data_IF_050968007032
#
_entry.id   IF_050968007032
#
_cell.length_a   1.000
_cell.length_b   1.000
_cell.length_c   1.000
_cell.angle_alpha   90.00
_cell.angle_beta   90.00
_cell.angle_gamma   90.00
#
_symmetry.space_group_name_H-M   'P 1'
#
loop_
_entity.id
_entity.type
_entity.pdbx_description
1 polymer ?
#
# COMPACT_ATOMS: atom_id res chain seq x y z
N UNK A 1 66.61 34.65 51.54
CA UNK A 1 65.36 35.49 51.10
C UNK A 1 64.22 33.91 51.40
N UNK A 2 63.63 33.57 52.34
CA UNK A 2 63.06 34.57 53.19
C UNK A 2 61.48 33.55 52.78
N UNK A 3 61.04 32.57 54.09
CA UNK A 3 59.98 32.83 55.23
C UNK A 3 58.36 32.87 54.05
N UNK A 4 57.37 31.99 54.73
CA UNK A 4 57.34 31.01 55.48
C UNK A 4 55.53 30.81 54.94
N UNK A 5 55.10 29.74 55.98
CA UNK A 5 53.79 29.28 56.78
C UNK A 5 52.72 29.07 55.33
N UNK A 6 51.93 28.05 56.57
CA UNK A 6 51.30 27.30 56.20
C UNK A 6 49.15 27.97 56.29
N UNK A 7 48.66 27.49 55.92
CA UNK A 7 47.30 26.98 57.04
C UNK A 7 46.36 26.48 56.43
N UNK A 8 46.00 25.84 56.64
CA UNK A 8 44.09 24.88 56.62
C UNK A 8 42.82 25.06 55.67
N UNK A 9 42.43 23.78 55.08
CA UNK A 9 41.36 24.40 54.52
C UNK A 9 39.96 24.48 54.90
N UNK A 10 38.84 24.71 53.69
CA UNK A 10 38.04 25.16 54.17
C UNK A 10 36.85 23.62 53.91
N UNK A 11 36.36 22.68 53.90
CA UNK A 11 35.18 22.06 53.87
C UNK A 11 34.37 22.89 54.13
N UNK A 12 33.84 23.06 52.35
CA UNK A 12 32.33 23.96 52.34
C UNK A 12 31.50 22.56 51.59
N UNK A 13 30.60 22.62 52.23
CA UNK A 13 29.17 21.77 52.00
C UNK A 13 28.23 23.09 51.41
N UNK A 14 28.07 22.62 49.94
CA UNK A 14 27.12 24.15 49.42
C UNK A 14 26.25 23.08 48.31
N UNK A 15 25.54 22.21 49.17
CA UNK A 15 24.18 21.88 48.41
C UNK A 15 23.41 22.82 47.12
N UNK A 16 23.43 22.53 46.01
CA UNK A 16 22.48 22.65 45.24
C UNK A 16 21.82 22.31 43.67
N UNK A 17 20.29 21.31 44.79
CA UNK A 17 19.95 20.14 43.51
C UNK A 17 18.92 21.46 42.44
N UNK A 18 19.97 21.97 41.27
CA UNK A 18 19.91 22.31 40.53
C UNK A 18 20.76 22.08 38.83
N UNK A 19 20.81 20.81 38.76
CA UNK A 19 21.51 20.26 37.63
C UNK A 19 21.39 20.51 36.80
N UNK A 20 21.13 21.75 35.76
CA UNK A 20 20.73 21.68 34.32
C UNK A 20 21.81 20.43 33.40
N UNK A 21 21.53 19.60 33.29
CA UNK A 21 21.80 18.24 32.52
C UNK A 21 22.14 19.20 30.95
N UNK A 22 23.88 19.35 30.81
CA UNK A 22 23.87 19.12 29.20
C UNK A 22 23.93 18.44 28.19
N UNK A 23 23.44 18.66 26.97
CA UNK A 23 22.87 17.87 26.04
C UNK A 23 23.56 16.55 25.89
N UNK A 24 25.23 16.81 26.18
CA UNK A 24 26.19 15.27 25.71
C UNK A 24 25.52 14.18 26.80
N UNK A 25 25.08 14.67 28.15
CA UNK A 25 24.67 13.89 29.52
C UNK A 25 23.23 13.74 29.05
N UNK A 26 22.67 14.40 28.47
CA UNK A 26 21.05 13.78 28.44
C UNK A 26 21.36 12.71 27.42
N UNK A 27 21.94 12.79 25.91
CA UNK A 27 22.28 11.54 24.83
C UNK A 27 23.24 10.29 25.76
N UNK A 28 23.85 10.24 26.38
CA UNK A 28 24.46 9.17 27.21
C UNK A 28 23.36 8.68 28.29
N UNK A 29 22.76 9.12 29.17
CA UNK A 29 21.17 8.80 30.18
C UNK A 29 20.42 8.13 28.32
N UNK A 30 19.99 8.44 27.74
CA UNK A 30 18.86 7.49 26.80
C UNK A 30 19.83 6.24 26.45
N UNK A 31 21.45 6.67 26.28
CA UNK A 31 22.18 5.60 25.66
C UNK A 31 22.04 4.49 26.57
N UNK A 32 22.32 4.92 27.82
CA UNK A 32 22.95 3.92 28.80
C UNK A 32 21.03 3.27 29.06
N UNK A 33 20.11 3.62 28.77
CA UNK A 33 18.66 3.31 29.39
C UNK A 33 18.15 2.47 27.85
N UNK A 34 18.56 2.67 26.90
CA UNK A 34 18.78 1.70 25.88
C UNK A 34 19.48 0.49 26.01
N UNK A 35 20.45 0.44 26.44
CA UNK A 35 21.45 -0.35 26.47
C UNK A 35 21.07 -1.57 27.89
N UNK A 36 20.40 -0.64 28.68
CA UNK A 36 19.46 -1.43 29.85
C UNK A 36 18.44 -2.17 29.46
N UNK A 37 17.21 -1.44 28.59
CA UNK A 37 16.05 -2.23 27.49
C UNK A 37 16.40 -3.15 26.73
N UNK A 38 17.31 -3.46 26.16
CA UNK A 38 18.02 -4.32 24.99
C UNK A 38 18.54 -5.25 25.56
N UNK A 39 18.28 -6.00 27.13
CA UNK A 39 19.41 -6.67 27.39
C UNK A 39 18.00 -8.01 27.65
N UNK A 40 18.62 -9.12 27.65
CA UNK A 40 17.61 -10.36 27.44
C UNK A 40 17.03 -10.25 29.11
N UNK A 41 15.99 -10.73 29.32
CA UNK A 41 15.14 -10.24 30.96
C UNK A 41 15.86 -11.61 32.08
N UNK A 42 16.59 -12.86 31.61
CA UNK A 42 16.73 -13.61 32.51
C UNK A 42 16.85 -13.42 33.60
N UNK A 43 17.16 -12.46 34.73
CA UNK A 43 17.28 -12.18 36.13
C UNK A 43 16.61 -10.62 36.36
N UNK A 44 15.80 -9.86 35.97
CA UNK A 44 16.08 -8.43 36.96
C UNK A 44 14.90 -7.79 36.80
N UNK A 45 13.49 -8.08 37.02
CA UNK A 45 12.42 -7.15 36.88
C UNK A 45 12.22 -5.77 37.51
N UNK A 46 12.99 -5.35 38.85
CA UNK A 46 13.05 -4.65 40.00
C UNK A 46 13.66 -3.43 39.06
N UNK A 47 14.74 -4.06 38.41
CA UNK A 47 15.68 -3.52 37.44
C UNK A 47 15.26 -2.35 36.64
N UNK A 48 14.48 -3.25 35.78
CA UNK A 48 14.04 -2.35 34.40
C UNK A 48 12.75 -1.46 34.94
N UNK A 49 12.23 -1.32 36.37
CA UNK A 49 10.99 -0.80 36.35
C UNK A 49 12.11 0.61 36.95
N UNK A 50 12.70 0.64 37.95
CA UNK A 50 13.92 1.65 37.97
C UNK A 50 14.13 2.22 36.89
N UNK A 51 14.29 1.80 35.94
CA UNK A 51 15.28 2.31 34.50
C UNK A 51 13.89 3.01 33.89
N UNK A 52 12.30 2.68 33.74
CA UNK A 52 11.52 3.36 33.59
C UNK A 52 10.88 4.07 34.26
N UNK A 53 11.10 4.27 35.66
CA UNK A 53 11.26 5.20 36.40
C UNK A 53 12.08 6.96 36.64
N UNK A 54 12.76 6.17 36.10
CA UNK A 54 14.66 7.09 35.85
C UNK A 54 14.27 7.81 34.22
N UNK A 55 13.55 7.25 33.23
CA UNK A 55 13.43 7.78 32.18
C UNK A 55 12.19 8.37 32.45
N UNK A 56 10.93 8.33 33.22
CA UNK A 56 10.43 9.29 33.37
C UNK A 56 10.54 10.61 34.18
N UNK A 57 11.22 10.49 35.09
CA UNK A 57 11.88 11.40 35.98
C UNK A 57 13.03 12.24 34.65
N UNK A 58 13.53 11.88 34.20
CA UNK A 58 13.95 12.43 32.91
C UNK A 58 13.48 13.34 32.36
N UNK A 59 12.34 12.59 31.12
CA UNK A 59 11.57 13.66 30.34
C UNK A 59 11.12 14.91 31.36
N UNK A 60 10.65 14.26 32.19
CA UNK A 60 9.78 15.58 33.29
C UNK A 60 10.65 16.86 33.14
N UNK A 61 11.86 16.35 34.01
CA UNK A 61 12.93 17.16 34.38
C UNK A 61 13.24 18.14 32.99
N UNK A 62 13.64 17.80 31.88
CA UNK A 62 14.33 17.93 30.32
C UNK A 62 13.02 18.93 30.05
N UNK A 63 13.58 20.21 29.42
CA UNK A 63 13.04 21.32 28.99
C UNK A 63 12.84 20.60 27.58
N UNK A 64 12.01 21.27 26.85
CA UNK A 64 11.60 20.85 25.32
C UNK A 64 12.67 21.22 24.16
N UNK A 65 13.48 21.91 24.27
CA UNK A 65 14.42 22.32 23.56
C UNK A 65 15.95 21.27 23.32
N UNK A 66 15.57 20.74 24.35
CA UNK A 66 17.02 19.92 25.09
C UNK A 66 16.70 18.93 24.47
N UNK A 67 15.36 18.39 24.39
CA UNK A 67 14.84 16.88 23.84
C UNK A 67 15.04 16.49 22.26
N UNK A 68 14.69 17.85 21.63
CA UNK A 68 14.61 18.04 20.26
C UNK A 68 15.42 18.86 19.49
N UNK A 69 15.86 19.95 19.65
CA UNK A 69 17.06 20.87 19.86
C UNK A 69 18.30 20.10 19.31
N UNK A 70 18.97 19.47 18.13
CA UNK A 70 19.99 19.65 17.90
C UNK A 70 21.06 21.14 17.50
N UNK A 71 21.16 21.80 18.33
CA UNK A 71 22.02 23.24 17.56
C UNK A 71 23.10 23.40 17.59
N UNK A 72 23.66 22.70 16.39
CA UNK A 72 24.99 22.27 15.49
C UNK A 72 24.96 21.58 15.06
N UNK A 73 26.40 21.32 13.61
CA UNK A 73 26.62 20.29 12.78
C UNK A 73 27.86 19.19 13.34
N UNK A 74 27.22 18.99 14.95
CA UNK A 74 27.46 18.03 15.51
C UNK A 74 26.37 16.89 16.46
N UNK A 75 25.25 17.79 16.11
CA UNK A 75 24.34 16.91 17.13
C UNK A 75 22.75 16.50 16.39
N UNK A 76 23.18 15.42 15.14
CA UNK A 76 21.88 15.57 14.10
C UNK A 76 21.07 13.40 14.85
N UNK A 77 21.39 13.47 16.12
CA UNK A 77 21.08 12.20 16.20
C UNK A 77 20.22 12.13 17.57
N UNK A 78 19.88 13.16 18.31
CA UNK A 78 18.90 13.46 19.27
C UNK A 78 17.39 13.11 19.13
N UNK A 79 17.08 13.19 17.80
CA UNK A 79 15.58 12.78 17.52
C UNK A 79 15.48 11.07 17.11
N UNK A 80 16.05 11.08 16.28
CA UNK A 80 16.78 9.57 16.46
C UNK A 80 17.03 8.43 17.33
N UNK A 81 17.39 9.32 18.47
CA UNK A 81 17.81 7.95 19.85
C UNK A 81 16.63 8.10 20.35
N UNK A 82 15.73 9.42 20.45
CA UNK A 82 14.45 9.29 21.27
C UNK A 82 13.56 8.11 20.14
N UNK A 83 13.86 8.33 18.98
CA UNK A 83 12.78 7.17 18.00
C UNK A 83 13.18 5.59 18.29
N UNK A 84 14.59 5.40 18.96
CA UNK A 84 15.16 4.19 19.25
C UNK A 84 14.38 4.44 20.79
N UNK A 85 14.69 4.97 21.57
CA UNK A 85 13.97 4.38 22.90
C UNK A 85 12.37 4.61 22.57
N UNK A 86 11.64 4.77 22.16
CA UNK A 86 10.47 4.63 21.99
C UNK A 86 10.30 3.37 21.34
N UNK A 87 11.08 2.62 20.32
CA UNK A 87 11.03 1.02 19.93
C UNK A 87 11.72 -0.05 20.87
N UNK A 88 12.35 0.73 21.80
CA UNK A 88 12.80 -0.16 22.74
C UNK A 88 11.77 -0.68 23.66
N UNK A 89 10.90 0.70 24.06
CA UNK A 89 9.60 0.76 25.13
C UNK A 89 9.09 0.07 24.51
N UNK A 90 8.33 0.05 22.76
CA UNK A 90 7.36 -0.57 22.68
C UNK A 90 7.29 -2.05 22.46
N UNK A 91 8.82 -2.72 22.31
CA UNK A 91 9.21 -3.92 21.96
C UNK A 91 9.91 -4.62 24.21
N UNK A 92 9.85 -3.88 24.64
CA UNK A 92 9.56 -3.95 26.22
C UNK A 92 8.19 -4.25 26.78
N UNK A 93 7.12 -3.38 26.13
CA UNK A 93 5.71 -4.10 26.55
C UNK A 93 5.45 -5.22 25.85
N UNK A 94 5.83 -5.50 24.53
CA UNK A 94 5.34 -6.45 23.67
C UNK A 94 5.11 -7.70 24.62
N UNK A 95 4.39 -8.54 23.88
CA UNK A 95 3.93 -9.88 24.76
C UNK A 95 5.13 -11.05 24.49
N UNK A 96 5.50 -11.41 25.42
CA UNK A 96 6.17 -12.84 24.90
C UNK A 96 5.57 -13.96 24.18
N UNK A 97 6.12 -14.70 22.92
CA UNK A 97 6.03 -16.13 23.05
C UNK A 97 5.37 -16.95 24.62
N UNK A 98 4.35 -17.05 24.81
CA UNK A 98 4.05 -18.39 25.92
C UNK A 98 4.49 -19.80 25.38
N UNK A 99 5.56 -20.67 26.34
CA UNK A 99 5.45 -21.88 26.50
C UNK A 99 3.87 -22.47 26.95
N UNK A 100 3.07 -23.46 26.66
CA UNK A 100 2.02 -24.17 26.84
C UNK A 100 1.84 -24.30 28.41
N UNK A 101 2.00 -23.53 29.55
CA UNK A 101 1.75 -23.35 30.74
C UNK A 101 1.67 -22.85 32.00
N UNK A 102 1.57 -21.20 31.96
CA UNK A 102 2.26 -20.46 32.99
C UNK A 102 1.20 -18.95 32.99
N UNK A 103 -0.36 -19.15 33.53
CA UNK A 103 -0.86 -17.59 33.57
C UNK A 103 -0.52 -16.08 34.07
N UNK A 104 0.59 -16.27 34.80
CA UNK A 104 1.53 -15.14 35.28
C UNK A 104 2.14 -14.37 34.37
N UNK A 105 2.42 -14.58 32.44
CA UNK A 105 3.47 -13.56 31.78
C UNK A 105 2.37 -12.21 31.55
N UNK A 106 0.96 -12.54 31.13
CA UNK A 106 -0.12 -11.91 30.44
C UNK A 106 -0.50 -10.76 31.67
N UNK A 107 -0.41 -10.81 32.40
CA UNK A 107 -0.21 -9.87 33.58
C UNK A 107 0.98 -9.00 33.98
N UNK A 108 2.12 -9.51 33.58
CA UNK A 108 3.44 -9.01 34.17
C UNK A 108 3.53 -8.14 32.49
N UNK A 109 2.84 -8.60 30.86
CA UNK A 109 2.92 -7.58 30.03
C UNK A 109 1.88 -6.67 30.33
N UNK A 110 0.69 -7.15 31.24
CA UNK A 110 -0.47 -5.83 30.80
C UNK A 110 0.34 -4.79 31.83
N UNK A 111 1.07 -4.71 32.76
CA UNK A 111 1.66 -3.55 34.01
C UNK A 111 3.06 -3.27 32.94
N UNK A 112 3.94 -3.64 32.23
CA UNK A 112 4.88 -2.94 31.51
C UNK A 112 3.99 -2.17 30.21
N UNK A 113 3.13 -2.68 29.60
CA UNK A 113 2.44 -1.63 28.86
C UNK A 113 1.57 -0.54 29.57
N UNK A 114 0.60 -0.71 30.48
CA UNK A 114 0.73 0.48 31.27
C UNK A 114 1.90 1.38 31.72
N UNK A 115 2.79 0.95 32.09
CA UNK A 115 3.97 1.88 32.65
C UNK A 115 4.16 2.71 31.50
N UNK A 116 4.61 1.82 30.47
CA UNK A 116 4.94 2.53 28.80
C UNK A 116 4.21 3.17 28.29
N UNK A 117 3.00 3.14 28.63
CA UNK A 117 2.35 4.46 27.83
C UNK A 117 1.71 5.21 28.41
N UNK A 118 2.50 5.23 30.35
CA UNK A 118 2.20 6.43 31.03
C UNK A 118 3.72 7.89 30.14
N UNK A 119 4.66 6.84 29.90
CA UNK A 119 5.87 7.87 29.40
C UNK A 119 5.79 7.91 27.89
N UNK A 120 5.02 7.33 27.23
CA UNK A 120 4.33 7.73 25.82
C UNK A 120 3.64 8.71 25.72
N UNK A 121 2.92 8.81 26.61
CA UNK A 121 2.07 10.33 27.58
C UNK A 121 2.34 11.39 27.85
N UNK A 122 3.40 11.41 29.01
CA UNK A 122 4.53 12.27 28.82
C UNK A 122 4.73 13.02 27.92
N UNK A 123 5.68 12.06 27.17
CA UNK A 123 6.66 12.47 25.68
C UNK A 123 5.77 13.23 24.59
N UNK A 124 4.48 12.44 24.70
CA UNK A 124 3.54 13.69 23.74
C UNK A 124 2.90 14.73 24.24
N UNK A 125 2.65 14.83 25.24
CA UNK A 125 2.23 16.22 25.87
C UNK A 125 3.44 17.06 25.73
N UNK A 126 5.05 16.36 25.88
CA UNK A 126 5.99 17.71 25.47
C UNK A 126 6.32 17.64 24.74
N UNK A 127 5.75 17.30 23.12
CA UNK A 127 5.80 17.41 21.69
C UNK A 127 4.12 18.36 21.66
N UNK A 128 3.06 18.26 22.55
CA UNK A 128 2.05 18.85 22.48
C UNK A 128 2.40 20.40 23.00
N UNK A 129 2.85 20.68 23.90
CA UNK A 129 3.30 21.83 24.67
C UNK A 129 4.36 22.68 23.97
N UNK A 130 5.20 22.01 23.21
CA UNK A 130 6.29 22.52 22.13
C UNK A 130 5.61 23.33 20.96
N UNK A 131 4.53 22.19 20.29
CA UNK A 131 4.02 22.90 19.02
C UNK A 131 3.18 23.93 19.48
N UNK A 132 2.82 24.51 20.74
CA UNK A 132 2.13 25.41 21.24
C UNK A 132 3.13 26.32 21.17
N UNK A 133 4.58 26.41 21.48
CA UNK A 133 5.41 27.26 21.75
C UNK A 133 5.88 28.37 20.89
N UNK A 134 5.76 27.81 19.71
CA UNK A 134 6.69 28.12 18.17
C UNK A 134 7.52 28.29 18.31
N UNK A 135 8.22 27.18 18.86
CA UNK A 135 9.77 27.19 18.96
C UNK A 135 10.20 26.05 17.60
N UNK A 136 10.63 26.93 16.74
CA UNK A 136 11.58 25.63 15.45
C UNK A 136 10.76 24.41 15.21
N UNK A 137 10.81 24.08 13.61
CA UNK A 137 10.56 22.75 13.16
C UNK A 137 11.01 21.43 14.25
N UNK A 138 11.42 21.41 15.11
CA UNK A 138 12.15 20.49 16.00
C UNK A 138 11.97 19.24 16.22
N UNK A 139 10.29 19.94 16.78
CA UNK A 139 9.39 18.59 17.42
C UNK A 139 8.63 18.15 16.71
N UNK A 140 8.77 18.62 14.68
CA UNK A 140 8.19 17.83 13.49
C UNK A 140 9.31 16.27 13.70
N UNK A 141 10.27 16.55 13.33
CA UNK A 141 11.27 15.42 13.10
C UNK A 141 11.22 14.36 14.22
N UNK A 142 11.70 15.09 15.43
CA UNK A 142 10.73 13.78 16.65
C UNK A 142 9.66 13.18 16.51
N UNK A 143 9.04 14.13 16.43
CA UNK A 143 7.43 13.23 16.15
C UNK A 143 7.04 12.35 14.85
N UNK A 144 8.21 12.52 14.14
CA UNK A 144 8.58 11.52 12.53
C UNK A 144 9.09 10.30 13.24
N UNK A 145 10.13 10.30 14.62
CA UNK A 145 10.53 8.82 14.58
C UNK A 145 10.03 8.42 15.43
N UNK A 146 9.00 9.21 16.48
CA UNK A 146 8.30 8.81 17.67
C UNK A 146 6.58 7.84 17.23
N UNK A 147 6.37 8.57 15.77
CA UNK A 147 4.63 8.02 15.93
C UNK A 147 4.78 6.73 15.62
N UNK A 148 5.89 6.37 14.70
CA UNK A 148 5.58 4.70 14.03
C UNK A 148 5.85 3.62 15.54
N UNK A 149 6.56 4.00 16.53
CA UNK A 149 6.86 3.28 17.23
C UNK A 149 5.77 3.17 18.40
N UNK A 150 5.23 4.46 19.03
CA UNK A 150 4.04 4.74 19.71
C UNK A 150 2.91 4.24 18.93
N UNK A 151 2.45 4.54 17.68
CA UNK A 151 1.25 3.73 17.36
C UNK A 151 1.55 2.36 17.12
N UNK A 152 2.50 1.45 16.90
CA UNK A 152 2.45 -0.07 17.18
C UNK A 152 2.11 -0.66 18.76
N UNK A 153 2.53 0.09 19.90
CA UNK A 153 2.55 0.20 21.00
C UNK A 153 0.72 0.24 21.25
N UNK A 154 0.24 1.37 20.97
CA UNK A 154 -1.18 2.14 21.10
C UNK A 154 -1.85 0.54 20.82
N UNK A 155 -1.83 -0.03 19.39
CA UNK A 155 -2.49 -1.03 18.65
C UNK A 155 -2.32 -2.38 19.39
N UNK A 156 -1.12 -2.81 19.94
CA UNK A 156 -0.56 -3.54 20.96
C UNK A 156 -1.75 -3.68 21.84
N UNK A 157 -1.91 -2.95 22.50
CA UNK A 157 -2.46 -2.72 23.71
C UNK A 157 -4.09 -2.31 23.80
N UNK A 158 -4.54 -2.02 22.72
CA UNK A 158 -5.78 -0.75 22.94
C UNK A 158 -7.31 -1.82 22.79
N UNK A 159 -7.33 -2.76 22.10
CA UNK A 159 -8.03 -3.70 21.93
C UNK A 159 -7.84 -4.88 23.55
N UNK A 160 -8.90 -5.67 23.32
CA UNK A 160 -9.00 -6.68 24.00
C UNK A 160 -8.36 -8.11 23.43
N UNK A 161 -7.50 -8.42 24.07
CA UNK A 161 -6.36 -9.74 23.93
C UNK A 161 -5.84 -10.36 24.98
N UNK A 162 -5.72 -11.69 25.14
CA UNK A 162 -4.65 -12.30 26.12
C UNK A 162 -4.06 -11.30 26.88
N UNK A 163 -3.54 -10.56 26.53
CA UNK A 163 -2.16 -9.95 27.32
C UNK A 163 -2.49 -8.80 27.77
N UNK A 164 -3.71 -8.18 27.62
CA UNK A 164 -4.28 -6.97 28.37
C UNK A 164 -4.95 -6.67 29.21
N UNK A 165 -4.69 -5.68 30.13
CA UNK A 165 -5.68 -5.73 30.99
C UNK A 165 -6.67 -4.44 30.81
N UNK A 166 -8.19 -3.73 31.42
CA UNK A 166 -9.29 -2.70 31.31
C UNK A 166 -7.97 -1.85 31.33
N UNK A 167 -6.89 -1.56 32.68
CA UNK A 167 -5.98 -0.72 32.42
C UNK A 167 -4.81 -0.02 31.92
N UNK A 168 -4.31 -1.63 31.28
CA UNK A 168 -3.49 -1.16 30.29
C UNK A 168 -4.40 -1.10 28.91
N UNK A 169 -5.13 -0.69 28.69
CA UNK A 169 -6.42 -0.75 27.32
C UNK A 169 -6.64 0.57 27.34
N UNK A 170 -6.96 1.22 28.91
CA UNK A 170 -7.25 2.93 28.94
C UNK A 170 -6.27 3.17 28.56
N UNK A 171 -4.97 3.78 29.27
CA UNK A 171 -4.19 4.00 29.02
C UNK A 171 -3.66 4.05 27.50
N UNK A 172 -3.43 2.58 26.77
CA UNK A 172 -3.17 2.64 25.32
C UNK A 172 -4.18 3.43 24.67
N UNK A 173 -5.36 3.40 24.91
CA UNK A 173 -6.43 3.98 23.74
C UNK A 173 -6.23 6.05 23.90
N UNK A 174 -5.91 6.17 24.99
CA UNK A 174 -5.17 7.51 26.20
C UNK A 174 -3.94 8.02 24.85
N UNK A 175 -3.03 7.07 24.91
CA UNK A 175 -1.85 7.24 24.07
C UNK A 175 -1.96 7.10 22.52
N UNK A 176 -3.30 6.42 21.89
CA UNK A 176 -3.76 6.67 20.49
C UNK A 176 -4.70 8.01 20.29
N UNK A 177 -5.04 8.21 21.45
CA UNK A 177 -5.61 9.68 21.02
C UNK A 177 -5.03 10.74 21.03
N UNK A 178 -3.87 11.05 22.18
CA UNK A 178 -2.53 12.44 22.24
C UNK A 178 -1.89 11.88 20.80
N UNK A 179 -1.49 11.13 20.42
CA UNK A 179 -0.89 10.53 19.31
C UNK A 179 -1.51 11.43 17.89
N UNK A 180 -3.07 11.00 17.75
CA UNK A 180 -3.83 11.31 16.65
C UNK A 180 -3.82 13.20 16.82
N UNK A 181 -3.91 13.69 17.79
CA UNK A 181 -4.01 15.03 18.54
C UNK A 181 -2.48 15.62 17.96
N UNK A 182 -1.39 15.39 18.34
CA UNK A 182 -0.37 15.76 18.48
C UNK A 182 0.04 15.61 16.62
N UNK A 183 -0.48 14.87 16.49
CA UNK A 183 -0.27 14.67 14.58
C UNK A 183 -1.51 15.37 13.77
N UNK A 184 -2.41 16.10 14.14
CA UNK A 184 -3.70 16.87 13.28
C UNK A 184 -4.50 15.88 12.68
N UNK A 185 -4.19 14.33 13.14
CA UNK A 185 -5.15 13.74 12.11
C UNK A 185 -6.52 13.02 12.99
N UNK A 186 -7.50 13.72 12.35
CA UNK A 186 -9.03 13.07 12.74
C UNK A 186 -9.50 11.50 13.19
N UNK A 187 -8.53 11.08 12.73
CA UNK A 187 -8.63 9.32 12.26
C UNK A 187 -7.39 8.17 12.49
N UNK A 188 -7.41 7.07 12.39
CA UNK A 188 -6.75 6.70 12.23
C UNK A 188 -5.96 6.06 11.14
N UNK A 189 -7.42 6.34 10.25
CA UNK A 189 -7.00 6.00 8.28
C UNK A 189 -6.64 7.15 8.41
N UNK A 190 -6.64 8.42 8.50
CA UNK A 190 -6.08 9.44 8.04
C UNK A 190 -4.69 9.60 8.40
N UNK A 191 -4.32 9.26 9.84
CA UNK A 191 -2.53 9.26 10.21
C UNK A 191 -1.67 8.13 8.94
N UNK A 192 -2.39 7.33 8.51
CA UNK A 192 -1.87 6.03 7.81
C UNK A 192 -1.95 6.33 6.44
N UNK A 193 -3.11 7.03 5.83
CA UNK A 193 -3.09 7.36 5.10
C UNK A 193 -2.75 8.94 4.20
N UNK A 194 -2.82 9.41 4.88
CA UNK A 194 -3.30 10.73 5.17
C UNK A 194 -4.08 11.85 5.02
N UNK A 195 -4.54 13.15 5.23
CA UNK A 195 -6.27 13.61 5.09
C UNK A 195 -6.68 13.69 3.53
N UNK A 196 -5.01 14.36 2.81
CA UNK A 196 -5.38 15.11 1.50
C UNK A 196 -4.51 14.39 0.31
N UNK A 197 -5.09 13.99 -0.58
CA UNK A 197 -4.26 13.40 -1.77
C UNK A 197 -2.55 13.54 -1.93
N UNK A 198 -2.02 14.63 -1.07
CA UNK A 198 -0.84 14.94 -1.71
C UNK A 198 -0.22 15.29 -0.29
N UNK A 199 -0.45 14.36 1.21
CA UNK A 199 -0.64 14.40 2.18
C UNK A 199 0.61 12.45 2.36
N UNK A 200 2.01 12.27 2.48
CA UNK A 200 1.89 11.32 2.89
C UNK A 200 1.76 10.58 4.17
N UNK A 201 1.20 9.69 3.84
CA UNK A 201 0.90 8.70 5.50
C UNK A 201 1.71 8.12 5.89
N UNK A 202 1.69 7.23 7.18
CA UNK A 202 2.53 6.69 7.80
C UNK A 202 2.57 5.63 7.61
N UNK A 203 1.69 5.01 7.01
CA UNK A 203 1.83 3.68 6.72
C UNK A 203 2.49 2.73 6.13
N UNK A 204 3.37 3.21 5.08
CA UNK A 204 4.46 2.85 4.58
C UNK A 204 5.89 2.58 5.77
N UNK A 205 5.90 3.64 6.52
CA UNK A 205 7.15 3.87 8.06
C UNK A 205 6.51 2.28 8.76
N UNK A 206 5.32 2.28 9.10
CA UNK A 206 4.62 0.96 9.98
C UNK A 206 4.96 -0.04 9.24
N UNK A 207 4.53 -0.52 8.24
CA UNK A 207 4.81 -1.21 7.44
C UNK A 207 6.36 -1.58 7.28
N UNK A 208 7.19 -0.69 6.92
CA UNK A 208 8.76 -0.81 7.61
C UNK A 208 9.06 -1.27 8.85
N UNK A 209 8.66 -1.00 9.47
CA UNK A 209 8.61 -1.17 11.26
C UNK A 209 8.22 -2.89 11.46
N UNK A 210 7.39 -3.22 11.18
CA UNK A 210 6.55 -4.97 11.38
C UNK A 210 7.44 -5.79 10.26
N UNK A 211 8.08 -5.47 9.17
CA UNK A 211 8.20 -6.34 8.07
C UNK A 211 9.48 -7.44 8.98
N UNK A 212 10.38 -6.80 9.73
CA UNK A 212 11.34 -7.34 10.35
C UNK A 212 10.84 -8.56 11.31
N UNK A 213 9.28 -8.32 11.39
CA UNK A 213 8.54 -9.42 12.53
C UNK A 213 7.97 -10.33 11.59
N UNK A 214 7.48 -9.60 10.76
CA UNK A 214 6.45 -10.63 9.63
C UNK A 214 6.94 -11.29 8.40
N UNK A 215 8.38 -12.17 8.92
CA UNK A 215 8.68 -13.06 7.96
C UNK A 215 8.60 -14.62 8.39
N UNK A 216 8.56 -15.61 7.94
CA UNK A 216 8.25 -16.77 8.15
C UNK A 216 8.81 -17.73 8.99
N UNK A 217 10.07 -16.75 9.69
CA UNK A 217 10.83 -17.70 10.86
C UNK A 217 10.64 -16.93 12.07
N UNK A 218 9.81 -15.44 12.06
CA UNK A 218 9.88 -14.91 13.23
C UNK A 218 8.73 -14.22 13.64
N UNK A 219 7.60 -14.10 12.98
CA UNK A 219 6.19 -13.68 13.30
C UNK A 219 5.14 -14.52 14.34
N UNK A 220 5.90 -15.56 14.62
CA UNK A 220 5.40 -16.38 16.12
C UNK A 220 6.27 -16.04 17.38
N UNK A 221 7.15 -15.35 16.86
CA UNK A 221 8.04 -14.54 18.27
C UNK A 221 6.86 -13.54 19.27
N UNK A 222 6.31 -12.47 18.80
CA UNK A 222 5.47 -11.58 19.24
C UNK A 222 3.93 -11.95 18.39
N UNK A 223 3.28 -12.42 19.72
CA UNK A 223 2.16 -12.66 18.85
C UNK A 223 0.95 -11.74 18.90
N UNK A 224 1.33 -10.38 18.92
CA UNK A 224 0.62 -8.77 18.55
C UNK A 224 0.66 -8.81 17.25
N UNK A 225 1.89 -9.19 16.74
CA UNK A 225 2.37 -8.65 15.17
C UNK A 225 1.16 -8.91 14.22
N UNK A 226 1.04 -10.17 14.21
CA UNK A 226 -0.35 -10.59 13.70
C UNK A 226 -1.99 -9.71 13.32
N UNK A 227 -1.85 -9.48 15.01
CA UNK A 227 -3.23 -8.44 14.88
C UNK A 227 -2.76 -6.88 14.91
N UNK A 228 -1.75 -6.62 15.16
CA UNK A 228 -1.18 -4.96 14.72
C UNK A 228 -1.48 -5.31 13.25
N UNK A 229 -0.62 -6.07 12.32
CA UNK A 229 -0.82 -5.89 11.25
C UNK A 229 -1.79 -6.24 10.18
N UNK A 230 -2.87 -6.83 10.89
CA UNK A 230 -4.17 -7.16 10.50
C UNK A 230 -5.45 -6.23 10.67
N UNK A 231 -5.39 -5.82 11.88
CA UNK A 231 -5.81 -4.09 12.00
C UNK A 231 -5.30 -2.98 11.11
N UNK A 232 -4.19 -2.50 11.31
CA UNK A 232 -3.93 -1.71 10.82
C UNK A 232 -3.84 -1.63 8.68
N UNK A 233 -3.72 -2.80 8.37
CA UNK A 233 -4.39 -3.28 7.10
C UNK A 233 -5.79 -2.80 6.74
N UNK A 234 -6.75 -3.07 7.66
CA UNK A 234 -8.29 -2.95 7.65
C UNK A 234 -8.25 -1.34 7.79
N UNK A 235 -7.54 -0.65 8.19
CA UNK A 235 -7.72 1.11 8.50
C UNK A 235 -7.25 1.38 7.12
N UNK A 236 -6.88 0.94 5.39
CA UNK A 236 -6.40 1.48 4.81
C UNK A 236 -6.91 0.92 3.50
N UNK A 237 -7.92 1.42 2.46
CA UNK A 237 -9.18 1.30 1.69
C UNK A 237 -8.56 1.85 0.39
N UNK A 238 -9.25 1.91 -0.24
CA UNK A 238 -9.11 2.61 -2.01
C UNK A 238 -8.87 3.93 -1.91
N UNK A 239 -8.06 4.90 -2.41
CA UNK A 239 -7.22 4.35 -3.33
C UNK A 239 -5.34 3.90 -2.71
N UNK A 240 -4.91 4.23 -1.68
CA UNK A 240 -4.05 4.26 -1.09
C UNK A 240 -3.56 3.02 -0.44
N UNK A 241 -4.39 1.78 -0.65
CA UNK A 241 -4.03 0.28 -0.55
C UNK A 241 -3.15 -0.18 -1.61
N UNK A 242 -3.72 0.26 -2.88
CA UNK A 242 -3.01 -0.53 -4.27
C UNK A 242 -1.44 -0.31 -4.09
N UNK A 243 -0.89 1.07 -3.60
CA UNK A 243 0.84 1.47 -3.89
C UNK A 243 1.55 0.68 -2.78
N UNK A 244 0.65 -0.39 -1.99
CA UNK A 244 1.26 -1.05 -0.68
C UNK A 244 1.34 -2.27 -1.00
N UNK A 245 0.87 -2.80 -1.99
CA UNK A 245 0.47 -4.76 -2.54
C UNK A 245 1.61 -5.48 -1.84
N UNK A 246 2.59 -5.27 -2.70
CA UNK A 246 3.77 -5.79 -2.85
C UNK A 246 4.43 -6.11 -1.43
N UNK A 247 4.08 -4.95 -0.16
CA UNK A 247 4.52 -5.15 1.09
C UNK A 247 3.73 -5.92 1.62
N UNK A 248 1.94 -5.96 1.78
CA UNK A 248 0.88 -6.73 2.56
C UNK A 248 0.69 -8.04 2.18
N UNK A 249 0.81 -8.04 1.00
CA UNK A 249 0.44 -9.41 0.20
C UNK A 249 1.15 -10.86 1.07
N UNK A 250 2.33 -10.71 0.73
CA UNK A 250 3.27 -11.70 1.53
C UNK A 250 2.85 -11.59 3.15
N UNK A 251 2.42 -10.97 3.64
CA UNK A 251 2.64 -11.22 4.86
C UNK A 251 0.68 -11.85 5.23
N UNK A 252 -0.24 -11.34 4.45
CA UNK A 252 -1.19 -11.94 4.82
C UNK A 252 -1.35 -13.02 4.38
N UNK A 253 -0.36 -13.46 2.74
CA UNK A 253 0.08 -15.05 2.63
C UNK A 253 0.27 -15.95 3.76
N UNK A 254 1.44 -15.39 4.60
CA UNK A 254 2.23 -16.23 5.31
C UNK A 254 1.40 -16.49 6.74
N UNK A 255 0.39 -15.52 7.25
CA UNK A 255 -0.39 -15.54 8.17
C UNK A 255 -1.37 -16.76 7.89
N UNK A 256 -2.16 -16.90 6.29
CA UNK A 256 -3.44 -17.29 6.21
C UNK A 256 -2.71 -18.93 5.94
N UNK A 257 -1.21 -19.49 5.40
CA UNK A 257 -0.74 -20.23 5.66
C UNK A 257 -0.58 -21.62 6.57
N UNK A 258 -0.83 -20.28 8.10
CA UNK A 258 -0.41 -21.42 9.08
C UNK A 258 -1.77 -22.27 9.45
N UNK A 259 -0.75 -23.12 10.60
CA UNK A 259 -2.01 -24.48 10.65
C UNK A 259 -3.25 -23.92 11.77
N UNK A 260 -2.68 -22.85 12.50
CA UNK A 260 -3.85 -22.30 13.59
C UNK A 260 -4.83 -21.96 12.70
N UNK A 261 -6.51 -22.06 13.41
CA UNK A 261 -7.37 -21.78 12.34
C UNK A 261 -7.95 -20.34 12.56
N UNK A 262 -7.00 -19.56 14.19
CA UNK A 262 -7.51 -18.09 14.09
C UNK A 262 -6.47 -17.18 13.25
N UNK A 263 -5.60 -17.88 13.20
CA UNK A 263 -4.43 -17.31 12.30
C UNK A 263 -4.68 -17.55 10.55
N UNK A 264 -5.21 -18.84 10.42
CA UNK A 264 -6.17 -18.70 8.96
C UNK A 264 -7.33 -17.51 8.97
N UNK A 265 -7.96 -17.54 10.05
CA UNK A 265 -9.21 -16.37 9.72
C UNK A 265 -8.62 -15.23 9.50
N UNK A 266 -7.28 -14.93 10.29
CA UNK A 266 -7.02 -13.59 10.43
C UNK A 266 -6.37 -13.08 8.89
N UNK A 267 -5.47 -14.31 8.41
CA UNK A 267 -5.14 -14.34 6.74
C UNK A 267 -6.09 -14.13 5.88
N UNK A 268 -6.90 -14.91 6.12
CA UNK A 268 -8.17 -14.42 4.66
C UNK A 268 -9.11 -13.39 4.86
N UNK A 269 -9.65 -12.65 6.13
CA UNK A 269 -9.94 -11.59 6.39
C UNK A 269 -8.81 -10.68 5.80
N UNK A 270 -7.40 -10.59 6.36
CA UNK A 270 -6.74 -9.92 4.97
C UNK A 270 -6.27 -9.66 3.77
N UNK A 271 -6.68 -10.93 3.24
CA UNK A 271 -6.59 -11.27 1.88
C UNK A 271 -7.52 -10.95 1.36
N UNK A 272 -9.02 -10.77 1.74
CA UNK A 272 -9.92 -10.49 1.79
C UNK A 272 -10.82 -9.30 1.86
N UNK A 273 -9.62 -7.85 2.22
CA UNK A 273 -9.75 -6.77 2.28
C UNK A 273 -9.11 -6.15 1.11
N UNK A 274 -7.79 -6.49 0.92
CA UNK A 274 -7.00 -6.52 0.35
C UNK A 274 -7.22 -6.36 -1.54
N UNK A 275 -8.24 -7.70 -1.53
CA UNK A 275 -9.03 -8.35 -2.97
C UNK A 275 -10.17 -7.01 -3.16
N UNK A 276 -11.04 -6.72 -1.71
CA UNK A 276 -11.96 -5.52 -2.31
C UNK A 276 -11.57 -4.09 -1.73
N UNK A 277 -10.20 -4.32 -1.78
CA UNK A 277 -9.98 -2.70 -1.68
C UNK A 277 -8.57 -2.23 -2.70
N UNK A 278 -7.73 -3.51 -3.42
CA UNK A 278 -6.57 -3.30 -4.41
C UNK A 278 -7.35 -3.33 -5.92
N UNK A 279 -8.69 -3.50 -6.37
CA UNK A 279 -8.89 -3.83 -7.03
C UNK A 279 -8.47 -5.13 -8.04
N UNK A 280 -8.55 -6.18 -7.16
CA UNK A 280 -8.87 -8.07 -7.65
C UNK A 280 -8.13 -8.33 -8.74
N UNK A 281 -8.59 -7.56 -10.24
CA UNK A 281 -8.20 -8.15 -11.06
C UNK A 281 -6.70 -9.39 -11.55
N UNK A 282 -5.76 -7.97 -10.78
CA UNK A 282 -4.59 -8.57 -11.96
C UNK A 282 -3.84 -9.58 -10.71
N UNK A 283 -3.78 -9.17 -9.50
CA UNK A 283 -3.94 -10.33 -8.53
C UNK A 283 -4.47 -11.68 -8.37
N UNK A 284 -5.75 -11.72 -9.21
CA UNK A 284 -6.39 -12.83 -8.85
C UNK A 284 -5.61 -13.61 -10.72
N UNK A 285 -5.16 -12.65 -11.42
CA UNK A 285 -4.91 -13.47 -12.46
C UNK A 285 -3.14 -13.87 -12.64
N UNK A 286 -2.34 -13.61 -11.29
CA UNK A 286 -1.06 -14.37 -11.15
C UNK A 286 -1.30 -15.32 -9.89
N UNK A 287 -2.51 -15.15 -9.13
CA UNK A 287 -2.56 -16.79 -8.72
C UNK A 287 -3.50 -17.68 -9.00
N UNK A 288 -4.23 -17.62 -10.24
CA UNK A 288 -4.98 -18.75 -10.76
C UNK A 288 -3.83 -19.90 -11.05
N UNK A 289 -2.86 -19.66 -11.85
CA UNK A 289 -1.75 -20.60 -12.02
C UNK A 289 -1.41 -21.41 -11.03
N UNK A 290 -1.50 -21.09 -10.11
CA UNK A 290 -1.20 -21.68 -8.54
C UNK A 290 -2.51 -22.27 -7.95
N UNK A 291 -3.50 -21.97 -8.40
CA UNK A 291 -4.94 -22.36 -8.11
C UNK A 291 -5.30 -23.63 -8.74
N UNK A 292 -5.31 -23.29 -10.71
CA UNK A 292 -5.51 -24.28 -11.05
C UNK A 292 -4.05 -25.33 -11.35
N UNK A 293 -3.54 -25.29 -10.88
CA UNK A 293 -2.16 -26.55 -11.02
C UNK A 293 -3.20 -27.82 -11.26
N UNK A 294 -2.27 -28.21 -12.16
CA UNK A 294 -3.11 -29.42 -12.61
C UNK A 294 -4.64 -29.78 -13.36
N UNK A 295 -4.64 -28.87 -14.50
CA UNK A 295 -5.72 -29.58 -15.99
C UNK A 295 -4.74 -29.40 -16.69
N UNK A 296 -4.03 -30.79 -16.94
CA UNK A 296 -3.29 -31.09 -17.74
C UNK A 296 -4.38 -31.84 -18.74
N UNK A 297 -4.79 -31.18 -19.87
CA UNK A 297 -5.65 -31.42 -20.77
C UNK A 297 -5.38 -32.65 -21.99
N UNK A 298 -5.69 -33.60 -21.96
CA UNK A 298 -5.24 -34.95 -22.37
C UNK A 298 -5.67 -35.35 -23.86
N UNK A 299 -6.51 -34.59 -23.95
CA UNK A 299 -7.15 -34.54 -25.91
C UNK A 299 -8.04 -34.80 -26.19
N UNK A 300 -9.07 -36.00 -24.94
CA UNK A 300 -9.83 -37.15 -25.24
C UNK A 300 -11.44 -36.17 -25.05
N UNK A 301 -11.65 -34.50 -25.21
CA UNK A 301 -12.76 -34.19 -24.48
C UNK A 301 -12.71 -32.37 -24.44
N UNK A 302 -13.85 -31.63 -24.07
CA UNK A 302 -14.00 -30.58 -24.21
C UNK A 302 -12.99 -30.03 -23.10
N UNK A 303 -12.31 -29.18 -23.38
CA UNK A 303 -11.23 -28.39 -21.88
C UNK A 303 -12.37 -27.95 -21.06
N UNK A 304 -11.75 -27.76 -19.75
CA UNK A 304 -12.92 -27.62 -18.34
C UNK A 304 -12.80 -25.98 -18.47
N UNK A 305 -13.58 -25.65 -18.57
CA UNK A 305 -13.91 -24.16 -18.16
C UNK A 305 -13.18 -23.62 -16.19
N UNK A 306 -11.96 -22.75 -16.84
CA UNK A 306 -11.00 -21.92 -15.65
C UNK A 306 -11.72 -21.63 -14.83
N UNK A 307 -11.17 -21.10 -13.28
CA UNK A 307 -11.52 -20.02 -12.68
C UNK A 307 -11.33 -18.83 -13.26
N UNK A 308 -10.31 -18.22 -14.17
CA UNK A 308 -10.44 -17.27 -15.34
C UNK A 308 -11.69 -17.18 -16.32
N UNK A 309 -11.93 -18.19 -16.70
CA UNK A 309 -13.40 -18.73 -17.13
C UNK A 309 -14.31 -17.77 -16.62
N UNK A 310 -15.12 -17.88 -15.64
CA UNK A 310 -15.70 -17.75 -14.68
C UNK A 310 -15.64 -16.28 -14.61
N UNK A 311 -14.37 -16.02 -13.79
CA UNK A 311 -14.61 -14.30 -13.30
C UNK A 311 -14.40 -13.46 -14.36
N UNK A 312 -13.66 -13.72 -15.72
CA UNK A 312 -13.93 -13.14 -17.21
C UNK A 312 -15.66 -12.78 -17.00
N UNK A 313 -16.26 -14.21 -16.93
CA UNK A 313 -17.73 -14.22 -17.46
C UNK A 313 -18.33 -12.87 -16.51
N UNK A 314 -18.34 -13.06 -15.32
CA UNK A 314 -18.87 -12.14 -14.51
C UNK A 314 -18.42 -10.66 -14.38
N UNK A 315 -17.47 -10.37 -14.69
CA UNK A 315 -16.50 -8.90 -14.92
C UNK A 315 -17.67 -8.83 -16.38
N UNK A 316 -17.69 -9.60 -17.73
CA UNK A 316 -17.93 -9.10 -18.98
C UNK A 316 -19.87 -8.88 -18.49
N UNK A 317 -20.34 -9.61 -17.94
CA UNK A 317 -21.55 -9.26 -17.07
C UNK A 317 -21.62 -8.22 -16.85
N UNK A 318 -20.96 -7.59 -16.16
CA UNK A 318 -21.29 -6.30 -15.25
C UNK A 318 -20.87 -4.85 -15.94
N UNK A 319 -19.71 -5.58 -17.38
CA UNK A 319 -19.48 -4.62 -18.10
C UNK A 319 -20.11 -4.43 -19.12
N UNK A 320 -21.16 -5.21 -19.25
CA UNK A 320 -22.14 -4.58 -20.96
C UNK A 320 -23.01 -3.46 -20.12
N UNK A 321 -23.60 -3.55 -19.03
CA UNK A 321 -24.88 -2.64 -18.64
C UNK A 321 -23.86 -1.17 -17.66
N UNK A 322 -22.70 -1.39 -17.95
CA UNK A 322 -21.84 -0.27 -16.68
C UNK A 322 -22.18 1.12 -17.91
N UNK A 323 -22.41 2.17 -16.85
CA UNK A 323 -22.55 3.66 -17.40
C UNK A 323 -21.75 4.71 -16.66
N UNK A 324 -21.00 3.79 -15.37
CA UNK A 324 -20.45 4.84 -14.71
C UNK A 324 -18.79 5.17 -15.06
N UNK A 325 -18.76 5.70 -15.51
CA UNK A 325 -17.23 6.25 -16.23
C UNK A 325 -16.48 5.57 -15.69
N UNK A 326 -16.08 6.16 -14.16
CA UNK A 326 -14.99 5.59 -13.86
C UNK A 326 -14.73 3.91 -13.35
N UNK A 327 -16.04 3.15 -13.31
CA UNK A 327 -16.06 1.87 -13.53
C UNK A 327 -16.12 1.12 -14.43
N UNK A 328 -15.93 1.82 -15.78
CA UNK A 328 -15.71 1.62 -17.47
C UNK A 328 -14.23 1.56 -17.45
N UNK A 329 -13.44 2.47 -16.54
CA UNK A 329 -12.41 2.88 -16.69
C UNK A 329 -11.50 1.62 -15.94
N UNK A 330 -12.19 0.93 -14.85
CA UNK A 330 -11.22 0.41 -14.33
C UNK A 330 -11.37 -0.77 -14.82
N UNK A 331 -12.87 -1.88 -15.47
CA UNK A 331 -12.98 -2.95 -16.30
C UNK A 331 -11.69 -2.74 -17.34
N UNK A 332 -12.59 -2.08 -18.23
CA UNK A 332 -11.42 -1.42 -19.46
C UNK A 332 -10.02 -1.95 -19.27
N UNK A 333 -9.49 -0.69 -18.32
CA UNK A 333 -7.98 -1.23 -17.73
C UNK A 333 -7.32 -2.97 -17.44
N UNK A 334 -8.07 -2.99 -17.08
CA UNK A 334 -7.74 -4.76 -16.65
C UNK A 334 -8.39 -5.95 -17.60
N UNK A 335 -9.21 -5.71 -18.64
CA UNK A 335 -9.55 -6.88 -19.69
C UNK A 335 -8.78 -7.19 -20.82
N UNK A 336 -7.19 -6.56 -21.26
CA UNK A 336 -6.23 -6.97 -21.73
C UNK A 336 -5.73 -7.75 -21.20
N UNK A 337 -5.52 -8.41 -19.62
CA UNK A 337 -4.59 -9.29 -19.07
C UNK A 337 -5.57 -10.19 -19.02
N UNK A 338 -6.63 -10.60 -18.88
CA UNK A 338 -7.47 -11.79 -18.93
C UNK A 338 -7.49 -12.12 -20.30
N UNK A 339 -7.60 -11.42 -21.37
CA UNK A 339 -7.24 -11.96 -22.76
C UNK A 339 -5.88 -12.69 -23.07
N UNK A 340 -5.00 -11.96 -22.83
CA UNK A 340 -3.61 -12.68 -22.80
C UNK A 340 -3.80 -13.49 -22.09
N UNK A 341 -4.02 -13.97 -20.95
CA UNK A 341 -4.04 -14.93 -20.05
C UNK A 341 -4.87 -16.58 -20.26
N UNK A 342 -6.13 -16.15 -21.41
CA UNK A 342 -6.90 -16.72 -21.80
C UNK A 342 -5.96 -17.22 -22.84
N UNK A 343 -5.62 -16.51 -23.97
CA UNK A 343 -5.29 -16.48 -25.07
C UNK A 343 -6.45 -17.24 -26.12
N UNK A 344 -6.18 -18.29 -26.78
CA UNK A 344 -7.37 -18.61 -27.47
C UNK A 344 -8.49 -19.10 -26.72
N UNK A 345 -8.38 -19.86 -25.48
CA UNK A 345 -9.85 -20.06 -25.08
C UNK A 345 -10.57 -18.66 -24.36
N UNK A 346 -10.20 -17.42 -25.00
CA UNK A 346 -11.17 -16.20 -24.77
C UNK A 346 -12.41 -16.40 -26.10
N UNK A 347 -12.08 -17.04 -26.99
CA UNK A 347 -13.10 -17.40 -27.93
C UNK A 347 -14.57 -17.89 -27.26
N UNK A 348 -14.52 -18.41 -25.64
CA UNK A 348 -16.24 -19.05 -25.31
C UNK A 348 -16.80 -17.53 -24.74
N UNK A 349 -15.74 -16.40 -24.72
CA UNK A 349 -16.63 -15.12 -24.31
C UNK A 349 -16.66 -13.92 -25.24
N UNK A 350 -16.01 -14.54 -26.62
CA UNK A 350 -16.10 -13.30 -27.98
C UNK A 350 -17.89 -12.69 -28.42
N UNK A 351 -18.87 -13.91 -28.04
CA UNK A 351 -20.04 -12.68 -28.59
C UNK A 351 -20.31 -11.82 -27.76
N UNK A 352 -19.70 -12.38 -26.21
CA UNK A 352 -20.08 -10.96 -25.22
C UNK A 352 -18.79 -10.11 -25.25
N UNK A 353 -17.68 -10.10 -25.56
CA UNK A 353 -16.70 -9.29 -25.74
C UNK A 353 -16.88 -8.13 -26.70
N UNK A 354 -17.46 -9.03 -27.85
CA UNK A 354 -17.83 -7.66 -29.11
C UNK A 354 -18.54 -7.09 -28.47
N UNK A 355 -19.72 -7.19 -28.06
CA UNK A 355 -20.67 -6.45 -27.22
C UNK A 355 -20.33 -5.17 -26.58
N UNK A 356 -19.39 -5.72 -24.98
CA UNK A 356 -18.37 -4.86 -24.45
C UNK A 356 -17.29 -3.69 -25.47
N UNK A 357 -16.98 -4.26 -26.15
CA UNK A 357 -15.94 -3.64 -26.89
C UNK A 357 -16.48 -2.85 -27.73
N UNK A 358 -17.47 -2.94 -28.57
CA UNK A 358 -18.74 -1.77 -29.13
C UNK A 358 -18.92 -0.64 -28.22
N UNK A 359 -19.94 -1.26 -27.25
CA UNK A 359 -20.01 -0.23 -26.14
C UNK A 359 -19.37 0.26 -25.34
N UNK A 360 -18.18 0.15 -25.27
CA UNK A 360 -17.19 0.73 -24.66
C UNK A 360 -16.69 1.63 -25.47
N UNK A 361 -16.06 1.58 -27.23
CA UNK A 361 -15.64 2.65 -27.99
C UNK A 361 -16.55 3.61 -28.16
N UNK A 362 -17.89 3.33 -28.09
CA UNK A 362 -18.63 4.47 -28.32
C UNK A 362 -19.41 5.68 -27.71
N UNK A 363 -18.54 5.26 -26.26
CA UNK A 363 -18.78 6.35 -24.94
C UNK A 363 -17.38 7.19 -24.87
N UNK A 364 -17.95 8.44 -24.84
CA UNK A 364 -16.32 9.08 -24.67
C UNK A 364 -16.55 8.65 -22.95
N UNK A 365 -15.08 9.04 -22.34
CA UNK A 365 -15.09 8.56 -21.19
C UNK A 365 -13.97 9.53 -20.65
N UNK A 366 -13.62 10.66 -21.03
CA UNK A 366 -13.32 11.91 -20.18
C UNK A 366 -12.33 12.18 -21.05
N UNK A 367 -11.17 13.32 -20.88
CA UNK A 367 -10.12 13.50 -21.75
C UNK A 367 -8.69 12.88 -21.91
N UNK A 368 -8.68 11.60 -20.90
CA UNK A 368 -7.86 11.03 -21.32
C UNK A 368 -7.96 9.59 -21.78
N UNK A 369 -9.53 9.25 -22.13
CA UNK A 369 -9.59 8.38 -22.91
C UNK A 369 -9.25 6.87 -22.42
N UNK A 370 -8.92 6.78 -21.89
CA UNK A 370 -8.44 5.62 -20.66
C UNK A 370 -8.87 4.47 -21.36
N UNK A 371 -10.60 4.05 -21.09
CA UNK A 371 -11.39 3.10 -21.38
C UNK A 371 -11.40 2.66 -22.84
N UNK A 372 -11.31 3.79 -23.82
CA UNK A 372 -11.35 3.54 -25.43
C UNK A 372 -9.97 2.95 -25.42
N UNK A 373 -9.09 3.53 -24.87
CA UNK A 373 -7.18 2.77 -25.25
C UNK A 373 -7.45 1.78 -24.72
N UNK A 374 -7.63 1.15 -23.81
CA UNK A 374 -7.83 -0.48 -23.41
C UNK A 374 -8.81 -1.20 -24.07
N UNK A 375 -9.53 -0.83 -24.65
CA UNK A 375 -10.86 -1.11 -24.82
C UNK A 375 -10.12 -1.54 -26.78
N UNK A 376 -8.93 -1.01 -27.32
CA UNK A 376 -8.73 -0.90 -28.69
C UNK A 376 -7.79 -1.99 -28.35
N UNK A 377 -6.57 -2.09 -27.17
CA UNK A 377 -5.40 -2.72 -26.79
C UNK A 377 -6.35 -4.18 -26.85
N UNK A 378 -7.32 -4.39 -26.15
CA UNK A 378 -8.49 -5.47 -25.51
C UNK A 378 -8.22 -5.83 -27.31
N UNK A 379 -9.54 -5.64 -28.15
CA UNK A 379 -9.72 -5.56 -29.33
C UNK A 379 -8.33 -6.10 -30.12
N UNK A 380 -7.30 -5.28 -30.25
CA UNK A 380 -6.13 -6.25 -30.77
C UNK A 380 -5.97 -7.84 -30.37
N UNK A 381 -5.76 -7.98 -29.11
CA UNK A 381 -5.35 -9.10 -28.18
C UNK A 381 -6.25 -10.02 -28.67
N UNK A 382 -7.55 -10.06 -28.90
CA UNK A 382 -8.74 -10.43 -29.09
C UNK A 382 -8.53 -11.45 -30.64
N UNK A 383 -7.86 -10.06 -31.94
CA UNK A 383 -8.05 -10.07 -33.11
C UNK A 383 -6.81 -11.46 -33.18
N UNK A 384 -5.76 -11.24 -32.24
CA UNK A 384 -4.56 -11.91 -32.54
C UNK A 384 -4.90 -13.12 -32.41
N UNK A 385 -5.21 -13.77 -30.65
CA UNK A 385 -5.55 -15.09 -30.19
C UNK A 385 -6.69 -15.67 -30.74
N UNK A 386 -7.92 -14.64 -31.34
CA UNK A 386 -8.90 -15.83 -32.34
C UNK A 386 -9.34 -15.88 -33.53
N UNK A 387 -8.37 -14.92 -33.92
CA UNK A 387 -8.35 -14.51 -35.64
C UNK A 387 -8.74 -15.38 -36.51
N UNK A 388 -9.12 -17.06 -36.36
CA UNK A 388 -10.20 -18.29 -37.26
C UNK A 388 -11.61 -17.53 -37.21
N UNK A 389 -11.92 -16.72 -35.95
CA UNK A 389 -13.24 -16.54 -35.52
C UNK A 389 -13.67 -14.94 -36.27
N UNK A 390 -12.98 -14.47 -36.23
CA UNK A 390 -12.64 -13.03 -36.45
C UNK A 390 -13.25 -12.35 -37.84
N UNK A 391 -13.29 -13.10 -38.90
CA UNK A 391 -13.92 -12.82 -40.26
C UNK A 391 -15.14 -13.13 -40.45
N UNK A 392 -15.51 -13.66 -39.28
CA UNK A 392 -17.54 -13.89 -39.50
C UNK A 392 -17.95 -12.27 -39.13
N UNK A 393 -17.04 -11.45 -37.70
CA UNK A 393 -17.75 -10.38 -37.36
C UNK A 393 -16.81 -8.82 -37.38
N UNK A 394 -16.57 -9.15 -39.18
CA UNK A 394 -15.72 -8.49 -39.68
C UNK A 394 -16.64 -6.88 -40.04
N UNK A 395 -17.55 -7.34 -40.60
CA UNK A 395 -18.68 -5.63 -40.72
C UNK A 395 -19.04 -5.13 -39.68
N UNK A 396 -19.40 -5.77 -38.59
CA UNK A 396 -19.50 -5.14 -37.11
C UNK A 396 -18.60 -4.11 -36.67
N UNK A 397 -17.29 -4.97 -36.52
CA UNK A 397 -16.37 -4.27 -35.96
C UNK A 397 -15.83 -3.55 -36.54
N UNK A 398 -15.60 -3.34 -38.18
CA UNK A 398 -15.67 -2.68 -39.13
C UNK A 398 -15.97 -1.14 -38.62
N UNK A 399 -17.45 -1.42 -39.19
CA UNK A 399 -18.14 -0.16 -38.44
C UNK A 399 -17.95 0.28 -37.35
N UNK A 400 -18.02 -0.57 -36.29
CA UNK A 400 -17.47 0.18 -34.90
C UNK A 400 -16.10 1.19 -34.60
N UNK A 401 -14.98 0.36 -35.42
CA UNK A 401 -13.87 1.28 -35.59
C UNK A 401 -13.93 2.87 -36.64
N UNK A 402 -14.36 2.04 -38.06
CA UNK A 402 -14.53 3.80 -38.74
C UNK A 402 -15.35 4.43 -38.08
N UNK A 403 -16.95 4.56 -36.85
CA UNK A 403 -17.52 5.37 -36.35
C UNK A 403 -16.35 6.19 -35.07
N UNK A 404 -15.78 5.05 -34.58
CA UNK A 404 -14.85 6.11 -33.65
C UNK A 404 -14.07 6.75 -34.61
N UNK A 405 -12.90 6.27 -35.12
CA UNK A 405 -12.50 7.24 -36.22
C UNK A 405 -12.89 8.43 -36.62
N UNK A 406 -14.17 8.29 -36.72
CA UNK A 406 -14.92 10.13 -37.67
C UNK A 406 -15.34 10.76 -36.17
N UNK A 407 -15.95 10.01 -35.02
CA UNK A 407 -16.19 10.75 -33.92
C UNK A 407 -14.93 11.03 -33.12
N UNK A 408 -13.94 10.72 -33.31
CA UNK A 408 -12.48 11.48 -32.76
C UNK A 408 -12.06 12.10 -33.50
N UNK A 409 -11.86 12.32 -35.15
CA UNK A 409 -11.36 13.00 -36.15
C UNK A 409 -12.49 14.73 -35.77
N UNK A 410 -13.83 14.27 -35.89
CA UNK A 410 -14.44 15.53 -35.42
C UNK A 410 -15.13 16.28 -34.28
N UNK A 411 -14.04 15.47 -33.38
CA UNK A 411 -13.90 16.39 -31.91
C UNK A 411 -13.49 17.45 -31.65
N UNK A 412 -14.21 18.40 -31.57
CA UNK A 412 -14.18 20.03 -31.21
C UNK A 412 -13.08 20.35 -30.38
N UNK A 413 -12.42 19.55 -29.61
CA UNK A 413 -11.04 19.92 -28.49
C UNK A 413 -11.62 19.35 -27.02
N UNK A 414 -12.28 18.67 -27.01
CA UNK A 414 -12.76 17.85 -25.81
C UNK A 414 -11.01 16.85 -25.00
N UNK A 415 -10.59 16.52 -26.10
CA UNK A 415 -9.51 15.83 -25.47
C UNK A 415 -8.17 16.15 -26.27
N UNK A 416 -7.23 15.88 -25.56
CA UNK A 416 -6.32 16.26 -26.01
C UNK A 416 -5.42 16.26 -27.58
N UNK A 417 -4.56 16.32 -28.05
CA UNK A 417 -4.50 16.08 -29.48
C UNK A 417 -3.50 14.86 -29.24
N UNK A 418 -2.64 14.81 -28.34
CA UNK A 418 -1.73 13.64 -28.16
C UNK A 418 -2.58 12.42 -27.94
N UNK A 419 -3.60 12.34 -26.99
CA UNK A 419 -4.70 11.37 -26.78
C UNK A 419 -5.91 11.17 -28.13
N UNK A 420 -5.82 12.01 -28.76
CA UNK A 420 -6.49 12.08 -29.81
C UNK A 420 -5.58 11.17 -31.25
N UNK A 421 -4.17 11.36 -31.15
CA UNK A 421 -3.53 11.00 -32.06
C UNK A 421 -3.84 9.48 -31.69
N UNK A 422 -2.75 9.37 -29.88
CA UNK A 422 -3.05 7.66 -29.95
C UNK A 422 -4.56 6.92 -30.24
N UNK A 423 -5.42 7.58 -30.18
CA UNK A 423 -6.85 7.26 -30.23
C UNK A 423 -7.00 6.34 -31.78
N UNK A 424 -6.40 7.40 -32.80
CA UNK A 424 -6.31 7.60 -34.39
C UNK A 424 -5.67 6.14 -34.57
N UNK A 425 -4.38 6.04 -34.11
CA UNK A 425 -3.54 5.16 -34.03
C UNK A 425 -3.91 3.99 -33.46
N UNK A 426 -4.14 3.70 -32.25
CA UNK A 426 -4.43 2.43 -31.81
C UNK A 426 -5.86 2.02 -32.91
N UNK A 427 -6.96 2.95 -33.21
CA UNK A 427 -8.09 1.97 -34.12
C UNK A 427 -7.35 2.09 -35.26
N UNK A 428 -6.44 2.69 -36.43
CA UNK A 428 -5.67 2.23 -37.82
C UNK A 428 -4.92 0.57 -37.15
N UNK A 429 -4.85 0.79 -36.03
CA UNK A 429 -3.94 -0.50 -35.81
C UNK A 429 -4.97 -1.84 -36.15
N UNK A 430 -5.86 -1.37 -35.18
CA UNK A 430 -7.40 -2.66 -35.46
C UNK A 430 -7.66 -2.97 -36.83
N UNK A 431 -7.70 -1.96 -37.14
CA UNK A 431 -8.10 -1.88 -38.93
C UNK A 431 -7.47 -2.77 -39.49
N UNK A 432 -5.77 -2.60 -39.52
CA UNK A 432 -4.69 -3.19 -40.59
C UNK A 432 -5.24 -4.90 -39.81
N UNK A 433 -5.29 -4.85 -38.75
CA UNK A 433 -5.27 -6.59 -38.04
C UNK A 433 -6.09 -6.87 -38.66
N UNK A 434 -7.58 -6.21 -38.37
CA UNK A 434 -8.82 -6.99 -38.89
C UNK A 434 -8.58 -7.09 -40.37
N UNK A 435 -8.00 -6.52 -41.27
CA UNK A 435 -7.42 -6.52 -42.66
C UNK A 435 -7.08 -8.21 -42.45
N UNK A 436 -5.54 -7.77 -42.65
CA UNK A 436 -4.66 -9.09 -41.83
C UNK A 436 -5.73 -10.57 -41.83
N UNK A 437 -6.75 -10.70 -40.79
CA UNK A 437 -7.90 -11.60 -40.06
C UNK A 437 -8.82 -12.14 -41.18
N UNK A 438 -9.08 -11.17 -42.12
CA UNK A 438 -10.02 -11.37 -43.40
C UNK A 438 -9.25 -11.09 -44.39
N UNK A 439 -8.48 -11.57 -45.05
CA UNK A 439 -7.51 -11.96 -46.08
C UNK A 439 -7.71 -10.07 -46.93
N UNK A 440 -7.92 -9.46 -46.51
CA UNK A 440 -7.36 -8.46 -47.61
C UNK A 440 -9.37 -7.52 -47.87
N UNK A 441 -10.08 -8.34 -46.78
CA UNK A 441 -11.10 -7.69 -47.54
C UNK A 441 -11.53 -6.60 -46.99
N UNK A 442 -11.29 -5.77 -45.63
CA UNK A 442 -11.41 -4.86 -45.22
C UNK A 442 -10.90 -3.49 -46.20
N UNK A 443 -9.32 -3.90 -47.15
CA UNK A 443 -8.90 -2.73 -47.79
C UNK A 443 -10.26 -2.47 -49.25
N UNK A 444 -10.54 -3.78 -49.58
CA UNK A 444 -11.65 -3.54 -50.67
C UNK A 444 -12.91 -3.19 -50.33
N UNK A 445 -13.26 -3.17 -49.06
CA UNK A 445 -14.10 -2.64 -48.33
C UNK A 445 -14.35 -1.02 -48.53
N UNK A 446 -13.07 -0.33 -47.98
CA UNK A 446 -12.40 0.62 -47.84
C UNK A 446 -11.89 1.26 -49.09
N UNK A 447 -12.27 1.01 -50.00
CA UNK A 447 -10.81 1.52 -51.16
C UNK A 447 -11.69 2.71 -51.96
N UNK A 448 -12.97 2.81 -51.83
CA UNK A 448 -13.71 4.13 -52.08
C UNK A 448 -13.64 5.33 -51.25
N UNK A 449 -13.55 4.93 -50.01
CA UNK A 449 -13.12 6.36 -49.20
C UNK A 449 -12.68 7.75 -49.38
N UNK A 450 -11.31 7.15 -49.53
CA UNK A 450 -10.13 8.15 -49.84
C UNK A 450 -10.92 9.42 -50.99
N UNK A 451 -11.37 8.87 -51.84
CA UNK A 451 -12.20 9.32 -53.02
C UNK A 451 -13.23 10.09 -52.83
N UNK A 452 -14.14 9.86 -51.33
CA UNK A 452 -15.43 10.57 -50.96
C UNK A 452 -15.88 11.06 -49.79
N UNK A 453 -14.48 10.96 -49.26
CA UNK A 453 -14.14 11.38 -47.61
C UNK A 453 -13.82 12.83 -47.82
N UNK A 454 -13.91 13.78 -46.90
CA UNK A 454 -13.63 15.09 -47.02
C UNK A 454 -12.59 15.38 -46.09
N UNK A 455 -13.05 14.42 -44.84
CA UNK A 455 -12.15 14.50 -43.35
C UNK A 455 -10.49 14.02 -43.70
N UNK A 456 -9.85 15.34 -43.43
CA UNK A 456 -8.55 14.90 -43.62
C UNK A 456 -8.31 13.74 -42.96
N UNK A 457 -8.31 13.42 -41.17
CA UNK A 457 -7.78 12.74 -40.75
C UNK A 457 -8.10 11.34 -40.51
N UNK A 458 -9.41 11.38 -41.14
CA UNK A 458 -9.83 9.95 -41.69
C UNK A 458 -9.29 9.36 -42.49
N UNK A 459 -9.15 10.22 -43.94
CA UNK A 459 -9.00 9.79 -45.23
C UNK A 459 -7.66 9.15 -44.86
N UNK A 460 -6.45 10.00 -44.30
CA UNK A 460 -4.91 9.85 -43.16
C UNK A 460 -4.81 8.29 -43.14
N UNK A 461 -5.95 8.01 -41.93
CA UNK A 461 -6.06 7.03 -40.93
C UNK A 461 -6.62 5.36 -42.22
N UNK A 462 -7.33 5.62 -43.28
CA UNK A 462 -7.24 4.94 -44.38
C UNK A 462 -6.41 4.66 -44.94
N UNK A 463 -5.78 5.40 -45.51
CA UNK A 463 -4.39 5.43 -46.54
C UNK A 463 -3.55 4.71 -45.42
N UNK A 464 -3.35 4.85 -44.30
CA UNK A 464 -2.19 4.21 -44.02
C UNK A 464 -2.70 2.39 -43.98
N UNK A 465 -3.97 1.95 -43.66
CA UNK A 465 -4.79 0.65 -43.70
C UNK A 465 -4.20 0.08 -45.03
N UNK A 466 -4.66 1.39 -46.21
CA UNK A 466 -4.21 0.66 -47.46
C UNK A 466 -2.35 0.42 -48.01
N UNK A 467 -1.90 1.42 -47.30
CA UNK A 467 -0.37 0.90 -47.89
C UNK A 467 0.52 0.03 -47.34
N UNK A 468 -0.19 -0.95 -45.89
CA UNK A 468 0.30 -1.72 -45.21
C UNK A 468 0.40 -2.98 -46.11
N UNK A 469 1.79 -3.56 -46.67
CA UNK A 469 1.97 -4.87 -47.56
C UNK A 469 1.68 -5.84 -46.51
N UNK A 470 1.08 -6.97 -47.27
CA UNK A 470 1.05 -8.36 -46.25
C UNK A 470 2.08 -8.71 -45.82
N UNK A 471 3.49 -8.07 -45.76
CA UNK A 471 4.95 -9.53 -45.35
C UNK A 471 5.50 -8.40 -44.32
N UNK A 472 5.39 -8.40 -43.08
CA UNK A 472 6.36 -8.55 -42.00
C UNK A 472 5.81 -9.69 -40.45
N UNK A 473 6.90 -10.43 -40.58
CA UNK A 473 6.70 -11.34 -39.55
C UNK A 473 6.83 -10.88 -38.02
N UNK A 474 6.06 -10.62 -37.31
CA UNK A 474 6.11 -10.62 -35.96
C UNK A 474 7.28 -11.82 -35.23
N UNK A 475 8.10 -11.00 -34.52
CA UNK A 475 9.27 -11.68 -34.02
C UNK A 475 8.52 -11.82 -32.48
N UNK A 476 7.97 -12.52 -32.18
CA UNK A 476 7.75 -12.49 -31.02
C UNK A 476 8.46 -13.59 -29.92
N UNK A 477 8.64 -12.62 -28.55
CA UNK A 477 9.57 -12.97 -27.31
C UNK A 477 8.33 -12.98 -27.02
#
# INVERSE_FOLDING_TARGET
>A
MELDSALEAPLQEDSSLSGELSHSALGQAFSKILHCLARPEARRGNVKDVVLKDLGDLIEATEFDRLFEGTGARLRGMPETLGQVAKALEKYAAPSKEEEGGGDGHSEAAEKAAQVGLLFLKLLGKVETAKNSLVGPAWQTGLHHLAGPVYIFAITHSLEQPWTTPRSREVAREVLTSLLQVTECGSVAGFLHGENADEKGRFSVILGLLKPDLNKKSWKNNPAIKHVFSWTLQQVTRPWLSQHLERVLPASLVISDDYQTENKILGVHCLHHIVLNVAVLLCLLDLFPILEKTLHWKGDGARPTTHCDEVLRLILTHMEPEHRLLLRRTYARNLPAFVNRLGILTVRHLKRLERVIIGYLEVYDGPEEEARLKILETLKLLMQHTWPRVSCRLVVLLKALLKLICDVARDPNLTPESVKSALLQEATDCLILLDRCSQGRVKGLLAKIPQSCEDRKVVNCIRKVQQVSEGAPYDGT
#
